data_IF_862473411265
#
_entry.id   IF_862473411265
#
_cell.length_a   1.000
_cell.length_b   1.000
_cell.length_c   1.000
_cell.angle_alpha   90.00
_cell.angle_beta   90.00
_cell.angle_gamma   90.00
#
_symmetry.space_group_name_H-M   'P 1'
#
loop_
_entity.id
_entity.type
_entity.pdbx_description
1 polymer ?
#
# COMPACT_ATOMS: atom_id res chain seq x y z
N UNK A 1 -39.17 10.60 -60.90
CA UNK A 1 -39.81 9.71 -60.74
C UNK A 1 -40.68 9.84 -59.07
N UNK A 2 -42.26 9.28 -59.61
CA UNK A 2 -42.80 9.64 -58.44
C UNK A 2 -42.73 8.89 -56.71
N UNK A 3 -42.72 9.29 -56.17
CA UNK A 3 -42.30 9.04 -54.58
C UNK A 3 -43.68 7.66 -53.96
N UNK A 4 -44.86 8.07 -54.67
CA UNK A 4 -46.72 6.84 -54.34
C UNK A 4 -46.66 5.42 -54.74
N UNK A 5 -45.52 5.39 -55.63
CA UNK A 5 -45.81 3.86 -55.74
C UNK A 5 -44.88 2.97 -55.14
N UNK A 6 -44.36 3.61 -54.15
CA UNK A 6 -42.98 2.83 -52.91
C UNK A 6 -43.61 1.88 -52.23
N UNK A 7 -44.79 1.55 -51.75
CA UNK A 7 -45.97 0.81 -50.93
C UNK A 7 -45.64 -0.50 -51.54
N UNK A 8 -46.14 -0.84 -53.33
CA UNK A 8 -46.69 -1.61 -53.72
C UNK A 8 -45.57 -2.69 -54.47
N UNK A 9 -43.93 -2.01 -54.20
CA UNK A 9 -42.74 -2.75 -54.77
C UNK A 9 -42.09 -1.73 -53.52
N UNK A 10 -41.80 -2.67 -52.28
CA UNK A 10 -41.18 -1.99 -51.49
C UNK A 10 -39.12 -2.11 -51.98
N UNK A 11 -38.04 -1.22 -51.88
CA UNK A 11 -37.03 -1.57 -52.30
C UNK A 11 -36.55 -1.83 -50.92
N UNK A 12 -35.46 -3.09 -51.28
CA UNK A 12 -35.16 -4.05 -50.29
C UNK A 12 -33.54 -2.99 -49.78
N UNK A 13 -33.67 -3.03 -48.66
CA UNK A 13 -32.56 -2.71 -47.72
C UNK A 13 -31.43 -3.75 -48.06
N UNK A 14 -30.02 -2.86 -48.46
CA UNK A 14 -29.02 -3.64 -48.53
C UNK A 14 -28.13 -3.62 -47.65
N UNK A 15 -27.55 -4.60 -46.77
CA UNK A 15 -27.33 -4.92 -45.73
C UNK A 15 -25.43 -4.75 -46.00
N UNK A 16 -24.56 -4.21 -44.82
CA UNK A 16 -23.23 -4.30 -45.63
C UNK A 16 -22.67 -5.59 -44.97
N UNK A 17 -21.90 -6.25 -45.64
CA UNK A 17 -21.00 -7.00 -44.94
C UNK A 17 -19.58 -6.57 -44.63
N UNK A 18 -19.21 -7.85 -43.10
CA UNK A 18 -18.45 -7.89 -42.40
C UNK A 18 -16.65 -8.52 -43.04
N UNK A 19 -16.14 -8.39 -41.90
CA UNK A 19 -14.47 -8.33 -42.44
C UNK A 19 -14.53 -9.93 -42.85
N UNK A 20 -13.54 -10.56 -43.34
CA UNK A 20 -13.34 -12.26 -43.54
C UNK A 20 -12.66 -12.40 -42.46
N UNK A 21 -13.52 -13.98 -42.22
CA UNK A 21 -12.35 -14.81 -41.12
C UNK A 21 -11.15 -14.48 -40.46
N UNK A 22 -10.56 -14.83 -42.12
CA UNK A 22 -9.12 -15.30 -41.90
C UNK A 22 -8.36 -13.32 -41.42
N UNK A 23 -8.81 -12.63 -41.45
CA UNK A 23 -8.55 -11.15 -41.35
C UNK A 23 -9.06 -10.15 -40.41
N UNK A 24 -9.76 -11.10 -39.32
CA UNK A 24 -10.90 -10.45 -38.13
C UNK A 24 -9.40 -9.61 -37.18
N UNK A 25 -8.40 -10.79 -37.53
CA UNK A 25 -6.80 -9.88 -36.31
C UNK A 25 -7.04 -8.71 -37.38
N UNK A 26 -6.88 -7.88 -38.50
CA UNK A 26 -6.82 -6.57 -38.59
C UNK A 26 -7.64 -5.60 -38.49
N UNK A 27 -8.80 -5.96 -37.36
CA UNK A 27 -10.30 -5.12 -36.90
C UNK A 27 -10.97 -5.44 -38.29
N UNK A 28 -11.99 -4.26 -37.93
CA UNK A 28 -13.01 -3.74 -38.52
C UNK A 28 -13.06 -3.67 -40.32
N UNK A 29 -13.42 -4.30 -41.29
CA UNK A 29 -13.61 -3.85 -42.55
C UNK A 29 -14.14 -2.29 -43.00
N UNK A 30 -13.33 -1.06 -42.85
CA UNK A 30 -13.72 0.04 -43.20
C UNK A 30 -14.37 0.02 -45.04
N UNK A 31 -15.75 0.30 -44.70
CA UNK A 31 -16.38 1.01 -46.37
C UNK A 31 -16.61 2.41 -46.21
N UNK A 32 -16.84 2.67 -47.58
CA UNK A 32 -16.64 4.08 -47.91
C UNK A 32 -17.12 5.01 -46.86
N UNK A 33 -18.47 4.82 -46.00
CA UNK A 33 -18.85 6.17 -45.25
C UNK A 33 -17.71 6.23 -44.18
N UNK A 34 -16.79 5.18 -43.68
CA UNK A 34 -15.88 5.30 -42.95
C UNK A 34 -14.49 5.91 -43.77
N UNK A 35 -14.10 6.23 -44.73
CA UNK A 35 -13.53 6.01 -45.89
C UNK A 35 -13.61 7.63 -45.55
N UNK A 36 -14.57 8.31 -46.03
CA UNK A 36 -14.96 9.67 -45.93
C UNK A 36 -14.94 10.12 -44.89
N UNK A 37 -15.50 9.84 -43.79
CA UNK A 37 -14.85 10.23 -42.46
C UNK A 37 -13.45 10.68 -42.04
N UNK A 38 -12.24 9.53 -42.60
CA UNK A 38 -11.54 9.57 -42.48
C UNK A 38 -10.06 11.31 -43.16
N UNK A 39 -10.87 10.71 -44.57
CA UNK A 39 -10.27 11.74 -44.79
C UNK A 39 -10.90 13.32 -44.82
N UNK A 40 -12.07 13.22 -44.38
CA UNK A 40 -12.54 14.40 -43.79
C UNK A 40 -11.83 14.90 -42.57
N UNK A 41 -11.48 14.37 -41.63
CA UNK A 41 -10.47 14.05 -40.74
C UNK A 41 -8.93 14.89 -40.80
N UNK A 42 -8.43 13.72 -41.57
CA UNK A 42 -7.21 13.70 -42.70
C UNK A 42 -6.87 15.03 -43.03
N UNK A 43 -8.26 15.71 -43.82
CA UNK A 43 -7.90 17.06 -44.57
C UNK A 43 -7.94 18.45 -43.65
N UNK A 44 -8.84 17.94 -42.27
CA UNK A 44 -9.03 19.30 -41.65
C UNK A 44 -7.44 19.25 -40.91
N UNK A 45 -6.79 18.13 -40.20
CA UNK A 45 -5.78 18.47 -39.51
C UNK A 45 -4.50 18.81 -40.75
N UNK A 46 -4.35 18.51 -41.89
CA UNK A 46 -3.61 19.40 -43.06
C UNK A 46 -3.77 20.34 -42.77
N UNK A 47 -4.96 21.10 -42.92
CA UNK A 47 -5.55 22.16 -43.39
C UNK A 47 -5.29 22.93 -42.00
N UNK A 48 -5.28 22.63 -40.98
CA UNK A 48 -4.73 23.46 -40.00
C UNK A 48 -3.48 23.60 -39.80
N UNK A 49 -2.61 22.47 -39.70
CA UNK A 49 -0.84 21.95 -40.30
C UNK A 49 -0.08 23.17 -41.25
N UNK A 50 -1.02 23.31 -42.03
CA UNK A 50 -1.13 24.45 -43.20
C UNK A 50 -0.84 25.77 -42.61
N UNK A 51 -2.39 26.32 -42.07
CA UNK A 51 -2.28 27.45 -41.41
C UNK A 51 -1.13 27.69 -40.55
N UNK A 52 -0.45 26.88 -39.74
CA UNK A 52 0.32 26.69 -38.43
C UNK A 52 1.74 27.00 -39.04
N UNK A 53 2.44 26.39 -40.34
CA UNK A 53 3.61 26.67 -40.74
C UNK A 53 3.21 28.27 -41.61
N UNK A 54 2.32 28.52 -42.19
CA UNK A 54 1.79 29.69 -42.81
C UNK A 54 2.21 30.74 -41.84
N UNK A 55 1.85 30.96 -40.15
CA UNK A 55 1.84 31.24 -39.22
C UNK A 55 3.47 31.67 -38.61
N UNK A 56 3.97 30.59 -38.50
CA UNK A 56 5.17 30.23 -38.19
C UNK A 56 6.20 30.63 -38.95
N UNK A 57 5.97 31.06 -40.58
CA UNK A 57 6.60 31.67 -41.66
C UNK A 57 6.70 33.04 -41.49
N UNK A 58 5.52 33.84 -41.26
CA UNK A 58 5.56 35.10 -41.24
C UNK A 58 5.37 35.10 -40.05
N UNK A 59 5.96 34.58 -38.88
CA UNK A 59 6.44 35.19 -37.29
C UNK A 59 7.48 36.77 -37.95
N UNK A 60 6.91 37.37 -37.12
CA UNK A 60 8.08 38.78 -36.88
C UNK A 60 8.92 38.39 -35.82
N UNK A 61 9.91 38.43 -35.48
CA UNK A 61 11.25 38.03 -34.55
C UNK A 61 11.23 39.41 -33.67
N UNK A 62 10.39 40.39 -34.10
CA UNK A 62 10.80 41.36 -32.67
C UNK A 62 9.43 41.77 -32.06
N UNK A 63 8.29 40.39 -32.24
CA UNK A 63 6.88 40.65 -31.48
C UNK A 63 7.34 40.40 -30.25
N UNK A 64 6.77 41.68 -29.50
CA UNK A 64 6.52 41.49 -27.84
C UNK A 64 5.04 41.48 -27.45
N UNK A 65 4.67 40.54 -26.45
CA UNK A 65 3.74 40.61 -25.56
C UNK A 65 3.90 40.41 -24.01
N UNK A 66 2.92 41.18 -23.57
CA UNK A 66 3.30 41.19 -21.93
C UNK A 66 3.45 39.67 -21.62
N UNK A 67 2.67 38.77 -22.09
CA UNK A 67 2.82 37.82 -21.19
C UNK A 67 3.41 36.97 -21.27
N UNK A 68 5.29 36.99 -22.47
CA UNK A 68 5.47 36.35 -22.57
C UNK A 68 7.19 36.96 -21.05
N UNK A 69 6.55 37.76 -20.66
CA UNK A 69 6.86 38.18 -18.79
C UNK A 69 6.80 37.05 -18.17
N UNK A 70 6.14 36.21 -18.59
CA UNK A 70 5.52 35.19 -17.74
C UNK A 70 5.39 33.43 -17.86
N UNK A 71 5.19 33.74 -19.36
CA UNK A 71 5.43 32.34 -19.57
C UNK A 71 6.69 31.84 -20.65
N UNK A 72 7.09 30.59 -20.10
CA UNK A 72 8.79 30.21 -19.83
C UNK A 72 8.37 29.49 -21.46
N UNK A 73 9.53 29.25 -21.97
CA UNK A 73 9.70 28.45 -23.08
C UNK A 73 10.57 27.55 -22.87
N UNK A 74 10.62 26.26 -22.89
CA UNK A 74 12.11 25.28 -22.64
C UNK A 74 11.97 24.36 -23.85
N UNK A 75 13.41 24.31 -24.30
CA UNK A 75 14.10 23.51 -25.72
C UNK A 75 12.78 24.28 -26.67
N UNK A 76 11.98 25.20 -27.03
CA UNK A 76 11.24 25.61 -27.90
C UNK A 76 10.04 25.46 -28.01
N UNK A 77 9.13 24.83 -26.18
CA UNK A 77 7.99 24.34 -26.23
C UNK A 77 7.58 25.25 -24.97
N UNK A 78 6.50 25.61 -24.96
CA UNK A 78 5.51 26.82 -23.77
C UNK A 78 5.31 25.76 -22.49
N UNK A 79 6.13 25.78 -21.71
CA UNK A 79 5.56 25.34 -20.16
C UNK A 79 4.89 26.04 -19.33
N UNK A 80 3.98 25.83 -19.13
CA UNK A 80 2.94 26.41 -18.36
C UNK A 80 3.66 25.88 -16.46
N UNK A 81 3.30 26.56 -15.59
CA UNK A 81 3.94 26.61 -14.25
C UNK A 81 2.55 26.41 -13.31
N UNK A 82 2.36 24.53 -13.77
CA UNK A 82 1.20 24.52 -12.81
C UNK A 82 1.86 23.92 -11.02
N UNK A 83 2.81 24.55 -11.10
CA UNK A 83 2.89 24.58 -9.26
C UNK A 83 3.06 26.43 -8.85
N UNK A 84 2.43 26.60 -7.72
CA UNK A 84 2.71 27.24 -6.77
C UNK A 84 3.26 26.93 -5.97
N UNK A 85 5.01 27.60 -5.76
CA UNK A 85 5.42 27.66 -4.52
C UNK A 85 5.00 28.00 -3.13
N UNK A 86 4.65 26.84 -2.22
CA UNK A 86 4.09 27.39 -0.75
C UNK A 86 4.29 28.68 -0.02
N UNK A 87 3.96 29.29 0.17
CA UNK A 87 4.81 30.09 1.35
C UNK A 87 5.58 28.84 2.79
N UNK A 88 6.73 29.36 3.24
CA UNK A 88 7.54 28.82 3.91
C UNK A 88 6.99 28.16 5.55
N UNK A 89 6.17 29.19 5.86
CA UNK A 89 5.17 29.16 7.04
C UNK A 89 4.11 28.16 6.82
N UNK A 90 3.13 28.09 5.68
CA UNK A 90 2.28 27.15 5.33
C UNK A 90 2.76 25.78 4.97
N UNK A 91 4.25 25.89 4.86
CA UNK A 91 4.85 24.42 5.06
C UNK A 91 4.81 24.08 5.88
N UNK A 92 5.61 24.45 6.74
CA UNK A 92 5.58 24.60 8.20
C UNK A 92 4.33 24.28 9.27
N UNK A 93 3.35 24.54 8.78
CA UNK A 93 1.91 24.27 9.47
C UNK A 93 1.67 22.76 8.64
N UNK A 94 1.81 22.57 7.87
CA UNK A 94 1.32 21.59 6.88
C UNK A 94 2.13 20.32 7.34
N UNK A 95 3.67 20.25 7.57
CA UNK A 95 4.20 19.36 8.38
C UNK A 95 3.87 18.78 9.61
N UNK A 96 3.56 20.44 10.57
CA UNK A 96 3.16 19.66 11.82
C UNK A 96 1.76 19.10 11.95
N UNK A 97 0.85 19.13 10.58
CA UNK A 97 -0.21 18.59 10.71
C UNK A 97 -0.15 17.09 10.44
N UNK A 98 1.05 16.84 9.25
CA UNK A 98 1.25 15.19 8.89
C UNK A 98 1.85 14.49 9.45
N UNK A 99 2.80 15.50 10.70
CA UNK A 99 3.79 14.57 11.83
C UNK A 99 2.61 14.12 13.02
N UNK A 100 1.62 15.02 13.35
CA UNK A 100 0.54 14.60 14.43
C UNK A 100 -0.60 13.52 14.01
N UNK A 101 -0.75 13.64 12.64
CA UNK A 101 -1.67 12.65 11.89
C UNK A 101 -0.56 10.84 12.43
N UNK A 102 0.57 11.15 11.42
CA UNK A 102 1.30 9.91 11.44
C UNK A 102 1.12 9.23 13.15
N UNK A 103 1.77 10.70 13.93
CA UNK A 103 1.55 10.23 15.86
C UNK A 103 0.53 9.39 15.95
N UNK A 104 -0.60 10.29 15.40
CA UNK A 104 -1.58 9.71 15.98
C UNK A 104 -2.52 7.76 15.55
N UNK A 105 -1.98 8.03 14.36
CA UNK A 105 -2.11 6.48 13.55
C UNK A 105 -1.36 5.65 14.52
N UNK A 106 -0.14 5.77 14.60
CA UNK A 106 1.03 4.97 15.10
C UNK A 106 0.15 4.54 16.61
N UNK A 107 0.07 5.62 17.58
CA UNK A 107 -0.59 5.44 18.41
C UNK A 107 -1.86 4.64 18.36
N UNK A 108 -2.69 4.77 17.80
CA UNK A 108 -4.07 3.90 17.36
C UNK A 108 -3.54 2.52 17.18
N UNK A 109 -2.86 2.14 16.35
CA UNK A 109 -1.91 0.99 15.87
C UNK A 109 -1.56 0.40 17.12
N UNK A 110 -0.64 0.53 18.23
CA UNK A 110 -0.09 0.95 19.40
C UNK A 110 -1.14 -0.40 20.44
N UNK A 111 -2.33 0.84 20.29
CA UNK A 111 -3.48 0.21 21.41
C UNK A 111 -3.99 -0.99 20.50
N UNK A 112 -4.32 -1.05 19.21
CA UNK A 112 -4.67 -2.34 18.55
C UNK A 112 -3.97 -2.93 18.38
N UNK A 113 -2.48 -3.46 18.73
CA UNK A 113 -1.46 -4.53 18.97
C UNK A 113 -1.74 -4.82 20.67
N UNK A 114 -1.41 -4.05 21.75
CA UNK A 114 -1.79 -3.96 22.80
C UNK A 114 -3.16 -5.29 23.39
N UNK A 115 -4.16 -4.65 22.88
CA UNK A 115 -5.59 -5.80 22.82
C UNK A 115 -5.43 -6.73 22.23
N UNK A 116 -4.36 -6.77 21.27
CA UNK A 116 -4.45 -8.20 19.77
C UNK A 116 -3.55 -9.48 20.80
N UNK A 117 -2.34 -8.38 21.58
CA UNK A 117 -1.47 -9.60 22.24
C UNK A 117 -2.14 -10.03 23.57
N UNK A 118 -3.59 -8.87 24.09
CA UNK A 118 -4.07 -9.34 25.17
C UNK A 118 -5.05 -10.60 25.13
N UNK A 119 -5.27 -10.29 23.90
CA UNK A 119 -6.36 -11.13 23.48
C UNK A 119 -6.01 -12.97 23.36
N UNK A 120 -4.56 -12.54 22.52
CA UNK A 120 -3.99 -13.51 21.96
C UNK A 120 -2.97 -13.96 23.28
N UNK A 121 -3.61 -15.30 23.91
CA UNK A 121 -2.89 -15.43 24.72
C UNK A 121 -1.47 -16.93 23.82
N UNK A 122 -0.51 -15.74 23.43
CA UNK A 122 0.63 -16.16 22.94
C UNK A 122 1.52 -17.08 23.84
N UNK A 123 1.00 -18.67 24.04
CA UNK A 123 1.77 -19.59 24.89
C UNK A 123 3.01 -20.12 24.32
N UNK A 124 3.48 -19.97 22.90
CA UNK A 124 4.76 -20.52 22.32
C UNK A 124 5.55 -19.02 22.67
N UNK A 125 5.96 -18.72 23.25
CA UNK A 125 7.17 -17.98 23.34
C UNK A 125 8.29 -18.64 23.28
N UNK A 126 8.96 -18.84 21.70
CA UNK A 126 10.68 -20.08 22.22
C UNK A 126 11.44 -19.47 22.88
N UNK A 127 10.83 -18.77 23.92
CA UNK A 127 11.59 -18.59 25.13
C UNK A 127 11.72 -19.60 26.09
N UNK A 128 12.87 -20.43 25.75
CA UNK A 128 12.81 -21.39 26.59
C UNK A 128 13.27 -21.36 28.24
N UNK A 129 12.14 -21.28 28.64
CA UNK A 129 11.70 -21.30 30.45
C UNK A 129 12.43 -22.61 30.80
N UNK A 130 13.46 -23.05 31.30
CA UNK A 130 13.94 -24.26 31.38
C UNK A 130 13.29 -24.84 32.71
N UNK A 131 12.77 -25.74 33.09
CA UNK A 131 11.78 -26.40 34.05
C UNK A 131 12.82 -27.65 34.59
N UNK A 132 13.25 -27.01 35.76
CA UNK A 132 14.49 -28.39 36.92
C UNK A 132 13.61 -28.93 37.28
N UNK A 133 13.98 -30.22 37.60
CA UNK A 133 13.17 -31.25 38.27
C UNK A 133 13.98 -31.81 39.31
N UNK A 134 13.82 -31.74 40.72
CA UNK A 134 14.73 -31.98 41.71
C UNK A 134 14.66 -33.62 42.38
N UNK A 135 15.17 -34.35 42.40
CA UNK A 135 15.24 -35.88 42.62
C UNK A 135 16.01 -36.40 43.73
N UNK A 136 15.90 -36.89 44.63
CA UNK A 136 16.76 -36.99 45.91
C UNK A 136 17.94 -38.12 45.32
N UNK A 137 17.84 -39.22 44.93
CA UNK A 137 18.53 -40.38 44.47
C UNK A 137 19.77 -40.13 42.77
N UNK A 138 20.79 -40.52 42.94
CA UNK A 138 21.49 -40.91 41.89
C UNK A 138 20.48 -42.12 40.83
N UNK A 139 20.21 -42.65 41.18
CA UNK A 139 19.05 -44.36 40.67
C UNK A 139 18.01 -43.08 40.10
N UNK A 140 17.22 -42.70 41.02
CA UNK A 140 15.85 -42.00 39.71
C UNK A 140 16.23 -41.16 39.00
N UNK A 141 17.59 -40.15 38.97
CA UNK A 141 17.76 -39.48 37.85
C UNK A 141 18.13 -40.30 36.69
N UNK A 142 18.56 -41.48 36.54
CA UNK A 142 18.21 -42.20 35.35
C UNK A 142 17.12 -43.05 34.99
N UNK A 143 16.38 -43.12 35.93
CA UNK A 143 14.97 -43.79 35.60
C UNK A 143 13.85 -42.67 35.69
N UNK A 144 14.52 -41.46 35.89
CA UNK A 144 13.47 -40.52 35.56
C UNK A 144 12.25 -40.38 34.21
N UNK A 145 11.35 -40.84 34.43
CA UNK A 145 9.95 -40.45 33.80
C UNK A 145 9.23 -39.19 33.62
N UNK A 146 9.38 -38.02 33.02
CA UNK A 146 8.42 -37.09 33.16
C UNK A 146 7.15 -37.43 32.98
N UNK A 147 6.61 -38.51 32.38
CA UNK A 147 4.90 -38.53 32.05
C UNK A 147 4.53 -38.90 33.43
N UNK A 148 5.22 -40.21 34.02
CA UNK A 148 5.01 -40.68 35.75
C UNK A 148 5.08 -39.41 36.40
N UNK A 149 6.39 -38.60 36.63
CA UNK A 149 6.31 -37.75 37.30
C UNK A 149 5.35 -36.77 37.34
N UNK A 150 4.48 -36.25 36.51
CA UNK A 150 3.31 -35.36 36.21
C UNK A 150 2.11 -35.97 36.52
N UNK A 151 2.14 -37.56 36.16
CA UNK A 151 0.84 -38.05 36.20
C UNK A 151 -0.32 -37.33 34.31
N UNK A 152 0.68 -37.26 33.54
CA UNK A 152 -0.19 -37.10 32.65
C UNK A 152 0.56 -38.32 31.52
N UNK A 153 -0.03 -38.24 30.08
CA UNK A 153 0.03 -38.74 29.03
C UNK A 153 0.77 -37.82 28.40
N UNK A 154 1.86 -38.70 27.80
CA UNK A 154 3.19 -38.40 26.87
C UNK A 154 2.73 -36.94 26.15
N UNK A 155 2.08 -36.68 25.53
CA UNK A 155 1.42 -35.83 24.89
C UNK A 155 1.24 -34.88 25.41
N UNK A 156 0.97 -34.29 26.54
CA UNK A 156 1.08 -33.22 27.50
C UNK A 156 2.39 -32.92 28.59
N UNK A 157 3.25 -33.95 28.06
CA UNK A 157 4.24 -33.37 28.61
C UNK A 157 5.23 -32.21 28.28
N UNK A 158 5.13 -31.99 26.92
CA UNK A 158 5.51 -31.73 25.83
C UNK A 158 4.91 -29.97 25.85
N UNK A 159 3.63 -29.70 26.57
CA UNK A 159 3.02 -28.28 26.34
C UNK A 159 3.97 -27.86 27.78
N UNK A 160 3.54 -26.85 28.12
CA UNK A 160 4.08 -25.81 29.30
C UNK A 160 3.19 -25.74 30.32
N UNK A 161 1.87 -25.38 29.60
CA UNK A 161 0.71 -24.36 30.37
C UNK A 161 -0.22 -25.88 30.70
N UNK A 162 -1.62 -25.74 31.14
CA UNK A 162 -2.45 -27.19 31.48
C UNK A 162 -2.38 -28.10 30.79
N UNK A 163 -1.36 -28.29 31.63
CA UNK A 163 -1.13 -30.16 31.73
C UNK A 163 -2.05 -31.10 32.82
N UNK A 164 -3.28 -31.46 32.33
CA UNK A 164 -4.46 -32.07 33.46
C UNK A 164 -3.71 -33.35 33.89
N UNK A 165 -4.19 -33.70 34.97
CA UNK A 165 -3.22 -35.23 35.62
C UNK A 165 -4.62 -35.90 35.22
N UNK A 166 -4.04 -37.18 34.83
CA UNK A 166 -4.73 -38.46 34.07
C UNK A 166 -6.03 -38.35 35.01
N UNK A 167 -6.08 -38.70 36.39
CA UNK A 167 -7.41 -38.82 37.35
C UNK A 167 -8.33 -37.33 36.94
N UNK A 168 -7.64 -35.94 36.49
CA UNK A 168 -8.66 -35.15 36.46
C UNK A 168 -9.24 -34.86 35.27
N UNK A 169 -8.53 -35.75 34.24
CA UNK A 169 -9.10 -36.16 33.11
C UNK A 169 -10.30 -37.15 32.85
N UNK A 170 -10.32 -38.17 33.87
CA UNK A 170 -11.31 -38.84 34.21
C UNK A 170 -12.63 -38.58 35.06
N UNK A 171 -12.17 -37.58 35.61
CA UNK A 171 -13.52 -36.48 36.38
C UNK A 171 -14.14 -35.41 35.43
N UNK A 172 -13.60 -35.56 34.46
CA UNK A 172 -14.20 -34.29 33.84
C UNK A 172 -14.90 -33.98 32.95
N UNK A 173 -15.92 -34.44 32.92
CA UNK A 173 -17.09 -34.35 31.70
C UNK A 173 -17.30 -32.79 31.18
N UNK A 174 -16.02 -33.23 29.98
CA UNK A 174 -15.88 -32.18 28.81
C UNK A 174 -16.81 -32.33 27.55
N UNK A 175 -17.56 -30.80 27.86
CA UNK A 175 -18.05 -31.10 26.13
C UNK A 175 -16.96 -30.81 25.05
N UNK A 176 -17.60 -31.89 24.20
CA UNK A 176 -16.34 -32.33 22.88
C UNK A 176 -17.15 -31.34 21.90
N UNK A 177 -16.46 -29.80 21.51
CA UNK A 177 -17.15 -29.36 20.09
C UNK A 177 -16.79 -30.08 19.12
N UNK A 178 -18.27 -29.58 18.12
CA UNK A 178 -18.22 -30.63 16.73
C UNK A 178 -16.64 -30.23 16.33
N UNK A 179 -16.25 -30.88 14.88
CA UNK A 179 -15.10 -30.79 14.27
C UNK A 179 -15.44 -29.59 13.37
N UNK A 180 -16.40 -28.75 13.19
CA UNK A 180 -16.35 -27.79 12.26
C UNK A 180 -16.79 -26.55 13.23
N UNK A 181 -16.84 -26.64 14.64
CA UNK A 181 -16.25 -25.59 15.56
C UNK A 181 -14.53 -25.59 15.99
N UNK A 182 -14.12 -26.56 15.89
CA UNK A 182 -12.47 -26.76 15.83
C UNK A 182 -12.03 -25.73 15.03
N UNK A 183 -12.50 -26.28 13.43
CA UNK A 183 -12.01 -25.82 12.40
C UNK A 183 -11.90 -24.44 12.02
N UNK A 184 -13.29 -24.05 12.59
CA UNK A 184 -13.72 -22.19 13.10
C UNK A 184 -12.61 -21.65 13.73
N UNK A 185 -12.28 -22.06 15.10
CA UNK A 185 -11.40 -21.23 16.20
C UNK A 185 -10.25 -21.27 15.75
N UNK A 186 -9.67 -22.50 15.22
CA UNK A 186 -8.37 -22.28 14.88
C UNK A 186 -7.86 -21.08 13.27
N UNK A 187 -9.07 -21.35 12.90
CA UNK A 187 -9.07 -20.15 11.98
C UNK A 187 -9.08 -18.93 12.09
N UNK A 188 -9.98 -18.39 13.34
CA UNK A 188 -10.06 -17.16 13.96
C UNK A 188 -8.87 -16.96 14.58
N UNK A 189 -7.73 -17.90 14.72
CA UNK A 189 -6.92 -17.68 15.96
C UNK A 189 -5.31 -17.69 15.14
N UNK A 190 -5.56 -17.92 13.84
CA UNK A 190 -4.91 -17.95 12.46
C UNK A 190 -4.82 -15.89 12.00
N UNK A 191 -5.90 -15.92 11.34
CA UNK A 191 -6.21 -14.50 10.85
C UNK A 191 -6.30 -13.53 12.13
N UNK A 192 -6.15 -13.60 14.01
CA UNK A 192 -5.63 -13.13 14.63
C UNK A 192 -3.83 -12.84 14.63
N UNK A 193 -3.47 -13.89 14.52
CA UNK A 193 -1.76 -14.02 14.55
C UNK A 193 -1.16 -12.97 13.23
N UNK A 194 -2.20 -13.49 12.18
CA UNK A 194 -1.67 -12.70 10.67
C UNK A 194 -1.81 -11.33 10.69
N UNK A 195 -2.85 -11.22 11.68
CA UNK A 195 -3.60 -9.43 12.05
C UNK A 195 -2.41 -8.64 13.01
N UNK A 196 -1.94 -9.47 14.16
CA UNK A 196 -0.76 -9.11 15.08
C UNK A 196 0.53 -8.77 14.54
N UNK A 197 0.85 -9.79 13.43
CA UNK A 197 2.28 -9.81 12.89
C UNK A 197 1.90 -7.98 11.86
N UNK A 198 1.05 -8.13 10.81
CA UNK A 198 0.83 -7.14 10.01
C UNK A 198 0.77 -5.44 10.80
N UNK A 199 -0.19 -5.59 11.62
CA UNK A 199 -0.05 -4.73 12.88
C UNK A 199 1.38 -4.15 13.58
N UNK A 200 2.17 -5.06 13.41
CA UNK A 200 3.85 -5.02 14.16
C UNK A 200 4.86 -4.42 13.28
N UNK A 201 4.94 -5.26 11.47
CA UNK A 201 5.30 -4.10 10.60
C UNK A 201 4.69 -2.76 10.02
N UNK A 202 3.12 -2.32 10.42
CA UNK A 202 3.08 -1.32 10.23
C UNK A 202 3.54 -0.47 11.25
N UNK A 203 3.77 -0.98 12.20
CA UNK A 203 4.16 -0.20 13.83
C UNK A 203 5.60 0.41 13.40
N UNK A 204 5.95 -0.61 12.91
CA UNK A 204 8.23 -0.40 11.98
C UNK A 204 7.79 0.89 11.17
N UNK A 205 7.12 1.02 10.08
CA UNK A 205 6.71 1.67 9.26
C UNK A 205 6.03 2.98 9.41
N UNK A 206 5.13 2.76 10.39
CA UNK A 206 4.92 4.48 11.06
C UNK A 206 5.87 5.03 11.94
N UNK A 207 6.58 4.41 12.61
CA UNK A 207 7.76 5.01 13.31
C UNK A 207 8.87 5.48 12.35
N UNK A 208 9.25 4.85 11.42
CA UNK A 208 9.86 5.20 10.62
C UNK A 208 9.60 6.79 9.65
N UNK A 209 8.56 6.57 9.77
CA UNK A 209 8.16 7.52 8.61
C UNK A 209 7.53 8.91 9.92
N UNK A 210 7.39 8.70 10.91
CA UNK A 210 7.66 9.71 11.78
C UNK A 210 8.61 9.72 12.22
N UNK A 211 9.91 9.94 12.90
CA UNK A 211 10.77 9.90 12.62
C UNK A 211 12.02 10.42 11.88
N UNK A 212 11.43 10.31 10.28
CA UNK A 212 12.04 11.20 8.97
C UNK A 212 11.48 12.58 8.53
N UNK A 213 10.10 12.38 9.18
CA UNK A 213 9.11 13.47 9.40
C UNK A 213 9.46 14.43 10.25
N UNK A 214 9.99 14.11 11.59
CA UNK A 214 10.37 15.03 12.95
C UNK A 214 11.74 15.21 12.69
N UNK A 215 12.59 14.58 11.60
CA UNK A 215 14.01 15.01 11.39
C UNK A 215 13.76 16.07 10.17
N UNK A 216 13.06 15.90 8.82
CA UNK A 216 12.73 16.89 8.16
C UNK A 216 12.24 18.44 8.92
N UNK A 217 11.30 18.32 9.98
CA UNK A 217 10.97 19.41 10.64
C UNK A 217 11.99 20.12 11.20
N UNK A 218 12.75 19.58 12.04
CA UNK A 218 13.94 19.76 12.92
C UNK A 218 14.98 20.04 11.82
N UNK A 219 15.03 20.04 10.41
CA UNK A 219 15.92 20.78 9.59
C UNK A 219 15.71 21.82 8.93
N UNK A 220 14.13 21.97 8.84
CA UNK A 220 13.45 23.60 8.59
C UNK A 220 13.81 24.32 9.69
N UNK A 221 13.89 23.75 10.71
CA UNK A 221 14.23 25.71 11.97
C UNK A 221 16.10 25.61 11.73
N UNK A 222 16.29 27.08 12.39
CA UNK A 222 17.11 27.81 12.51
C UNK A 222 18.30 27.38 13.18
N UNK A 223 19.63 27.47 13.17
CA UNK A 223 21.12 26.86 13.53
C UNK A 223 22.12 26.10 12.89
N UNK A 224 22.87 26.08 12.88
CA UNK A 224 23.81 25.51 12.23
C UNK A 224 23.97 24.13 12.53
N UNK A 225 23.94 22.90 11.23
CA UNK A 225 23.52 21.81 11.27
C UNK A 225 24.84 21.15 10.62
N UNK A 226 25.44 19.76 11.25
CA UNK A 226 26.36 19.06 10.10
C UNK A 226 25.58 17.63 9.95
N UNK A 227 25.69 17.18 8.88
CA UNK A 227 25.29 15.33 8.68
C UNK A 227 26.42 15.22 9.35
N UNK A 228 26.18 13.47 9.84
CA UNK A 228 27.63 12.85 11.11
C UNK A 228 27.34 11.68 10.78
N UNK A 229 25.91 11.03 9.91
CA UNK A 229 25.93 9.68 9.88
C UNK A 229 24.45 9.52 9.07
N UNK A 230 24.80 7.72 9.62
CA UNK A 230 23.11 7.12 9.36
C UNK A 230 22.72 6.74 10.75
N UNK A 231 21.36 6.75 11.08
CA UNK A 231 21.02 5.72 12.29
C UNK A 231 20.75 4.50 11.31
N UNK A 232 20.08 3.58 12.56
CA UNK A 232 19.43 2.48 12.58
C UNK A 232 19.36 2.02 11.24
N UNK A 233 18.04 3.11 11.42
CA UNK A 233 16.78 2.94 10.46
C UNK A 233 17.17 3.82 9.03
N UNK A 234 18.79 4.02 8.40
CA UNK A 234 19.05 4.58 7.60
C UNK A 234 18.68 5.82 7.21
N UNK A 235 18.10 6.79 8.24
CA UNK A 235 17.98 8.01 8.33
C UNK A 235 19.26 9.06 8.68
N UNK A 236 19.51 10.21 7.91
CA UNK A 236 20.68 10.83 8.18
C UNK A 236 20.11 11.36 9.91
N UNK A 237 21.52 10.98 10.43
CA UNK A 237 21.76 11.81 11.34
C UNK A 237 22.37 13.11 11.29
N UNK A 238 21.91 13.91 11.97
CA UNK A 238 22.44 15.87 12.02
C UNK A 238 22.77 15.78 13.51
N UNK A 239 24.10 16.64 13.56
CA UNK A 239 24.58 17.35 14.70
C UNK A 239 24.50 18.84 14.74
N UNK A 240 23.73 19.28 15.32
CA UNK A 240 23.28 20.72 15.98
C UNK A 240 24.75 21.40 16.54
N UNK A 241 25.43 22.54 16.62
CA UNK A 241 26.23 23.31 17.09
C UNK A 241 25.73 23.80 18.23
N UNK A 242 26.42 23.37 19.32
CA UNK A 242 26.34 23.41 20.66
C UNK A 242 25.98 25.12 20.79
N UNK A 243 24.69 25.87 20.49
CA UNK A 243 24.61 27.25 20.66
C UNK A 243 23.01 27.44 21.38
N UNK A 244 23.12 28.12 22.54
CA UNK A 244 22.08 28.75 23.79
C UNK A 244 21.09 28.98 22.76
N UNK A 245 19.75 28.75 22.32
CA UNK A 245 18.81 29.60 21.68
C UNK A 245 18.84 30.63 23.04
N UNK A 246 18.49 32.05 22.59
CA UNK A 246 18.21 33.05 23.02
C UNK A 246 16.87 33.56 23.01
#
# INVERSE_FOLDING_TARGET
MVSSLRKFAPRREHKERGQISSRKKLGFLEKHKDYVLRARDYNEKQRQLKRLRERASTRNPDEFYFNMERSQMQDGVHVEDRRTALPADIQKLMDTQDVTYVKMQRDINKKKIEKLQQDLHIVEDEDSVRHTVFVDDKQMVKEFDAAKHFGTTEEFVSRRHNRPREEALEAAEIARPSENHLKRAVKVRETRLVELRDRLVRADQLQRAESEMLLRRALKEKGKKKKVGKDRLGLAVYKWKAERKK
#
